data_IF_221614007311
#
_entry.id   IF_221614007311
#
_cell.length_a   1.000
_cell.length_b   1.000
_cell.length_c   1.000
_cell.angle_alpha   90.00
_cell.angle_beta   90.00
_cell.angle_gamma   90.00
#
_symmetry.space_group_name_H-M   'P 1'
#
loop_
_entity.id
_entity.type
_entity.pdbx_description
1 polymer ?
#
# COMPACT_ATOMS: atom_id res chain seq x y z
N UNK A 1 -23.61 -19.00 36.59
CA UNK A 1 -22.57 -18.53 37.48
C UNK A 1 -22.48 -17.32 37.35
N UNK A 2 -22.79 -15.93 38.17
CA UNK A 2 -22.75 -14.54 37.83
C UNK A 2 -21.76 -13.44 37.61
N UNK A 3 -21.61 -13.10 36.60
CA UNK A 3 -20.64 -12.10 36.35
C UNK A 3 -20.61 -10.96 36.99
N UNK A 4 -20.02 -10.99 38.50
CA UNK A 4 -19.43 -9.53 39.53
C UNK A 4 -19.58 -8.16 38.17
N UNK A 5 -20.59 -7.56 38.21
CA UNK A 5 -20.62 -5.90 37.29
C UNK A 5 -19.93 -5.57 38.91
N UNK A 6 -18.89 -5.15 39.00
CA UNK A 6 -18.82 -4.11 40.47
C UNK A 6 -18.91 -2.49 39.61
N UNK A 7 -20.05 -2.19 40.37
CA UNK A 7 -20.69 -0.93 39.95
C UNK A 7 -19.79 0.36 41.26
N UNK A 8 -18.69 0.80 40.50
CA UNK A 8 -18.00 1.94 41.13
C UNK A 8 -19.13 2.75 40.96
N UNK A 9 -20.42 3.31 41.20
CA UNK A 9 -20.80 4.73 41.51
C UNK A 9 -19.83 5.79 41.86
N UNK A 10 -19.74 6.53 41.12
CA UNK A 10 -19.29 8.32 41.47
C UNK A 10 -20.04 9.41 41.24
N UNK A 11 -20.92 9.49 42.57
CA UNK A 11 -22.01 10.83 42.33
C UNK A 11 -21.09 12.16 42.32
N UNK A 12 -20.99 12.44 40.81
CA UNK A 12 -20.66 14.44 40.94
C UNK A 12 -21.25 14.53 41.11
N UNK A 13 -21.12 15.71 42.01
CA UNK A 13 -21.92 17.37 41.95
C UNK A 13 -21.47 18.38 41.50
N UNK A 14 -22.00 18.76 39.90
CA UNK A 14 -21.44 20.20 39.28
C UNK A 14 -21.51 20.13 37.84
N UNK A 15 -21.62 20.93 37.20
CA UNK A 15 -21.97 20.99 35.70
C UNK A 15 -20.84 19.94 34.81
N UNK A 16 -21.51 19.66 33.87
CA UNK A 16 -20.66 18.60 32.56
C UNK A 16 -19.71 19.00 31.71
N UNK A 17 -18.86 18.24 32.40
CA UNK A 17 -17.63 18.35 31.70
C UNK A 17 -16.60 17.51 31.75
N UNK A 18 -16.88 16.09 30.59
CA UNK A 18 -16.44 15.30 30.19
C UNK A 18 -15.14 15.35 29.69
N UNK A 19 -13.72 15.56 31.31
CA UNK A 19 -12.41 15.59 30.81
C UNK A 19 -12.00 14.53 31.67
N UNK A 20 -11.72 13.62 31.77
CA UNK A 20 -11.17 12.88 32.46
C UNK A 20 -9.52 12.27 32.29
N UNK A 21 -9.29 12.88 33.41
CA UNK A 21 -7.66 12.75 33.66
C UNK A 21 -6.99 11.16 34.09
N UNK A 22 -6.37 10.12 33.10
CA UNK A 22 -6.29 9.46 33.55
C UNK A 22 -4.63 8.71 33.67
N UNK A 23 -3.72 8.73 34.35
CA UNK A 23 -2.33 7.90 34.30
C UNK A 23 -2.21 6.75 33.31
N UNK A 24 -1.48 7.04 32.48
CA UNK A 24 -0.58 6.56 31.64
C UNK A 24 0.43 6.03 32.03
N UNK A 25 0.72 4.11 32.30
CA UNK A 25 1.93 3.53 32.38
C UNK A 25 2.85 4.08 31.73
N UNK A 26 4.06 4.58 32.54
CA UNK A 26 5.44 4.60 32.34
C UNK A 26 5.89 3.26 31.50
N UNK A 27 5.43 3.87 29.99
CA UNK A 27 6.34 2.80 29.31
C UNK A 27 7.77 2.85 29.51
N UNK A 28 8.48 1.73 29.92
CA UNK A 28 10.26 1.36 30.33
C UNK A 28 10.45 1.13 29.37
N UNK A 29 11.34 2.04 28.65
CA UNK A 29 12.02 2.80 27.09
C UNK A 29 13.30 1.05 27.04
N UNK A 30 13.20 -0.01 28.51
CA UNK A 30 14.81 -0.72 28.44
C UNK A 30 14.20 -2.48 28.49
N UNK A 31 13.95 -2.20 26.59
CA UNK A 31 14.53 -3.58 26.28
C UNK A 31 15.87 -3.18 25.09
N UNK A 32 17.28 -3.46 25.31
CA UNK A 32 18.16 -2.89 24.34
C UNK A 32 18.11 -4.18 23.69
N UNK A 33 17.45 -5.14 23.68
CA UNK A 33 17.51 -6.02 22.70
C UNK A 33 16.36 -5.44 21.56
N UNK A 34 17.25 -5.83 20.34
CA UNK A 34 16.34 -5.28 18.93
C UNK A 34 15.15 -6.72 18.69
N UNK A 35 14.06 -6.02 18.31
CA UNK A 35 13.20 -6.92 18.07
C UNK A 35 13.37 -8.03 16.81
N UNK A 36 12.76 -9.30 16.68
CA UNK A 36 13.23 -10.05 15.18
C UNK A 36 12.51 -9.43 14.23
N UNK A 37 11.16 -8.32 14.32
CA UNK A 37 10.88 -7.68 12.81
C UNK A 37 11.93 -6.55 12.81
N UNK A 38 12.32 -5.93 13.59
CA UNK A 38 13.52 -4.84 13.52
C UNK A 38 14.75 -5.69 12.80
N UNK A 39 15.38 -7.06 13.23
CA UNK A 39 16.15 -7.20 12.77
C UNK A 39 16.28 -8.21 11.34
N UNK A 40 14.85 -7.98 10.97
CA UNK A 40 14.40 -8.30 9.43
C UNK A 40 14.15 -6.86 8.58
N UNK A 41 13.76 -5.84 9.14
CA UNK A 41 13.82 -4.78 8.26
C UNK A 41 15.27 -4.24 8.03
N UNK A 42 15.94 -4.33 8.83
CA UNK A 42 17.60 -3.77 8.86
C UNK A 42 18.25 -4.91 7.55
N UNK A 43 17.72 -6.30 7.19
CA UNK A 43 18.30 -6.83 6.50
C UNK A 43 18.01 -6.80 5.53
N UNK A 44 16.22 -6.19 5.35
CA UNK A 44 15.60 -5.92 4.38
C UNK A 44 15.99 -4.68 3.34
N UNK A 45 16.26 -3.88 4.35
CA UNK A 45 16.83 -2.27 3.98
C UNK A 45 18.25 -2.41 3.40
N UNK A 46 19.14 -3.10 3.63
CA UNK A 46 20.24 -3.72 2.96
C UNK A 46 20.07 -4.74 1.68
N UNK A 47 19.16 -5.52 1.65
CA UNK A 47 18.66 -6.05 0.65
C UNK A 47 18.14 -5.24 -0.78
N UNK A 48 17.10 -4.30 -0.30
CA UNK A 48 16.80 -3.79 -1.55
C UNK A 48 17.93 -2.29 -1.90
N UNK A 49 18.75 -1.99 -0.86
CA UNK A 49 20.02 -1.01 -1.42
C UNK A 49 20.88 -1.33 -2.24
N UNK A 50 21.21 -2.91 -1.46
CA UNK A 50 21.89 -3.73 -2.51
C UNK A 50 22.00 -4.07 -4.03
N UNK A 51 20.37 -4.48 -4.01
CA UNK A 51 19.64 -4.70 -5.19
C UNK A 51 20.02 -3.51 -6.04
N UNK A 52 19.41 -2.21 -5.38
CA UNK A 52 19.85 -0.81 -6.50
C UNK A 52 20.95 -0.90 -6.78
N UNK A 53 21.93 -0.34 -5.65
CA UNK A 53 23.23 -0.38 -5.80
C UNK A 53 23.90 -0.80 -7.23
N UNK A 54 23.41 -2.88 -7.33
CA UNK A 54 24.18 -3.30 -8.69
C UNK A 54 23.22 -2.83 -9.80
N UNK A 55 21.88 -2.73 -9.30
CA UNK A 55 21.10 -2.65 -10.77
C UNK A 55 21.79 -1.28 -11.48
N UNK A 56 21.47 0.01 -10.40
CA UNK A 56 22.17 1.41 -10.76
C UNK A 56 23.45 0.96 -11.67
N UNK A 57 24.31 0.43 -11.19
CA UNK A 57 25.97 0.02 -11.90
C UNK A 57 25.60 -0.36 -13.06
N UNK A 58 25.00 -1.22 -13.07
CA UNK A 58 25.04 -2.30 -14.48
C UNK A 58 24.38 -1.16 -15.36
N UNK A 59 23.19 -0.59 -15.18
CA UNK A 59 22.18 -0.02 -15.67
C UNK A 59 23.16 1.41 -16.26
N UNK A 60 23.78 2.25 -15.45
CA UNK A 60 24.67 3.29 -15.91
C UNK A 60 25.93 2.62 -16.80
N UNK A 61 25.86 1.90 -17.32
CA UNK A 61 26.32 1.77 -18.78
C UNK A 61 26.08 0.82 -20.13
N UNK A 62 24.53 1.28 -19.74
CA UNK A 62 23.92 0.32 -21.08
C UNK A 62 23.01 1.60 -21.35
N UNK A 63 22.58 1.26 -22.45
CA UNK A 63 21.88 2.50 -23.77
C UNK A 63 20.37 1.74 -22.61
N UNK A 64 19.74 3.55 -22.48
CA UNK A 64 18.28 3.36 -21.60
C UNK A 64 17.26 2.49 -22.54
N UNK A 65 16.49 1.88 -21.89
CA UNK A 65 15.45 0.50 -22.41
C UNK A 65 14.19 1.70 -21.94
N UNK A 66 14.04 2.50 -22.84
CA UNK A 66 12.35 3.06 -22.96
C UNK A 66 11.70 2.61 -23.66
N UNK A 67 10.60 2.58 -23.35
CA UNK A 67 8.78 2.27 -23.76
C UNK A 67 8.32 3.34 -23.70
N UNK A 68 7.76 3.34 -25.64
CA UNK A 68 7.24 4.66 -26.09
C UNK A 68 5.68 4.79 -25.22
N UNK A 69 5.35 5.78 -24.94
CA UNK A 69 3.54 5.93 -24.75
C UNK A 69 2.73 6.07 -25.65
N UNK A 70 1.66 5.98 -25.27
CA UNK A 70 0.47 6.52 -26.76
C UNK A 70 -0.76 6.95 -26.04
N UNK A 71 -1.29 7.47 -26.43
CA UNK A 71 -2.81 8.12 -26.26
C UNK A 71 -3.96 7.89 -26.94
N UNK A 72 -4.98 7.38 -26.71
CA UNK A 72 -6.55 7.45 -27.65
C UNK A 72 -7.31 8.71 -27.34
N UNK A 73 -7.44 9.25 -28.48
CA UNK A 73 -8.59 10.58 -28.53
C UNK A 73 -9.42 10.60 -29.36
N UNK A 74 -10.48 11.07 -29.48
CA UNK A 74 -11.15 11.53 -30.59
C UNK A 74 -10.46 12.97 -31.66
N UNK A 75 -10.55 12.62 -32.89
CA UNK A 75 -9.73 12.97 -33.89
C UNK A 75 -10.85 13.63 -34.81
N UNK A 76 -10.64 15.00 -34.78
CA UNK A 76 -11.97 15.72 -35.59
C UNK A 76 -11.29 16.43 -36.55
N UNK A 77 -11.97 15.54 -37.64
CA UNK A 77 -11.53 16.35 -38.99
C UNK A 77 -12.77 16.91 -39.84
N UNK A 78 -12.61 18.50 -40.51
CA UNK A 78 -13.96 19.27 -40.86
C UNK A 78 -13.79 18.74 -41.87
N UNK A 79 -15.67 18.71 -42.79
CA UNK A 79 -15.80 17.95 -43.87
C UNK A 79 -16.17 19.40 -44.71
N UNK A 80 -15.12 19.84 -45.81
CA UNK A 80 -15.27 21.02 -46.87
C UNK A 80 -16.09 20.95 -47.82
N UNK A 81 -16.51 19.43 -48.34
CA UNK A 81 -17.64 19.35 -49.49
C UNK A 81 -18.34 18.09 -48.70
N UNK A 82 -20.08 18.37 -48.97
CA UNK A 82 -20.74 16.96 -48.52
C UNK A 82 -20.82 15.88 -49.28
N UNK A 83 -19.96 15.60 -50.41
CA UNK A 83 -19.28 14.49 -50.87
C UNK A 83 -18.37 13.75 -50.13
N UNK A 84 -17.78 14.00 -49.01
CA UNK A 84 -16.61 13.30 -48.44
C UNK A 84 -17.33 12.33 -47.22
N UNK A 85 -17.23 11.28 -47.16
CA UNK A 85 -17.57 10.65 -46.88
C UNK A 85 -16.48 10.30 -45.49
N UNK A 86 -16.71 9.85 -44.21
CA UNK A 86 -16.07 9.47 -42.85
C UNK A 86 -15.29 7.87 -43.12
N UNK A 87 -13.72 7.96 -43.04
CA UNK A 87 -13.43 6.77 -43.43
C UNK A 87 -13.48 5.64 -42.23
N UNK A 88 -13.09 4.21 -41.82
CA UNK A 88 -12.92 3.61 -41.21
C UNK A 88 -14.00 3.39 -40.10
N UNK A 89 -13.75 3.90 -39.07
CA UNK A 89 -14.47 4.04 -37.57
C UNK A 89 -15.35 5.53 -37.73
N UNK A 90 -14.95 6.11 -38.71
CA UNK A 90 -15.41 7.68 -38.53
C UNK A 90 -16.99 7.65 -38.32
N UNK A 91 -17.60 8.95 -37.59
CA UNK A 91 -19.00 9.13 -37.46
C UNK A 91 -18.87 10.64 -37.72
N UNK A 92 -20.14 11.12 -38.99
CA UNK A 92 -20.28 12.05 -39.39
C UNK A 92 -21.15 12.89 -38.41
N UNK A 93 -20.42 13.98 -37.92
CA UNK A 93 -21.44 15.30 -37.33
C UNK A 93 -22.01 16.27 -37.22
N UNK A 94 -23.29 17.05 -37.66
CA UNK A 94 -23.27 18.54 -38.44
C UNK A 94 -23.58 19.35 -37.06
N UNK A 95 -22.81 19.97 -36.71
CA UNK A 95 -23.23 21.44 -35.69
C UNK A 95 -23.84 22.42 -36.09
N UNK A 96 -24.51 22.59 -35.26
CA UNK A 96 -25.44 24.02 -35.53
C UNK A 96 -24.13 25.43 -35.78
N UNK A 97 -23.42 25.35 -35.12
CA UNK A 97 -22.93 26.70 -35.61
C UNK A 97 -21.16 26.68 -36.30
N UNK A 98 -21.10 25.33 -36.57
CA UNK A 98 -19.59 25.04 -37.05
C UNK A 98 -19.42 24.42 -37.96
N UNK A 99 -20.76 23.54 -38.84
CA UNK A 99 -20.68 22.91 -39.82
C UNK A 99 -20.75 21.63 -39.55
N UNK A 100 -20.39 20.55 -40.93
CA UNK A 100 -20.08 19.24 -40.56
C UNK A 100 -18.71 19.05 -40.42
N UNK A 101 -18.42 17.64 -39.54
CA UNK A 101 -17.42 17.32 -39.07
C UNK A 101 -17.36 15.69 -38.99
N UNK A 102 -16.41 14.68 -39.56
CA UNK A 102 -15.78 13.46 -39.15
C UNK A 102 -14.99 13.12 -37.88
N UNK A 103 -15.60 12.84 -36.96
CA UNK A 103 -15.15 12.33 -35.78
C UNK A 103 -14.50 10.60 -35.78
N UNK A 104 -13.38 10.27 -35.64
CA UNK A 104 -13.31 8.95 -35.42
C UNK A 104 -11.94 8.76 -34.38
N UNK A 105 -12.09 8.02 -33.33
CA UNK A 105 -10.75 7.15 -32.53
C UNK A 105 -9.58 7.26 -33.30
N UNK A 106 -8.55 7.67 -32.94
CA UNK A 106 -7.27 7.91 -33.05
C UNK A 106 -6.42 7.25 -32.14
N UNK A 107 -5.37 6.60 -32.42
CA UNK A 107 -4.09 6.27 -31.33
C UNK A 107 -2.64 7.02 -32.01
N UNK A 108 -1.46 7.52 -31.23
CA UNK A 108 -0.88 7.83 -31.52
C UNK A 108 -0.05 7.96 -30.80
N UNK A 109 1.63 7.92 -30.44
CA UNK A 109 2.71 8.51 -29.93
C UNK A 109 2.12 9.74 -29.82
N UNK A 110 2.34 9.91 -27.99
CA UNK A 110 2.15 10.90 -26.66
C UNK A 110 3.06 11.92 -27.55
N UNK A 111 5.23 11.45 -27.99
CA UNK A 111 5.61 12.37 -28.32
C UNK A 111 6.76 11.41 -29.33
N UNK A 112 7.59 11.92 -29.97
CA UNK A 112 8.86 11.40 -30.66
C UNK A 112 9.90 10.81 -30.11
N UNK A 113 10.46 11.18 -28.94
CA UNK A 113 11.28 10.97 -27.81
C UNK A 113 10.55 10.97 -26.32
N UNK A 114 9.34 10.48 -26.33
CA UNK A 114 8.93 10.82 -24.86
C UNK A 114 8.80 9.03 -24.75
N UNK A 115 9.44 8.21 -23.94
CA UNK A 115 8.98 7.10 -23.12
C UNK A 115 9.11 6.93 -21.74
N UNK A 116 8.88 5.87 -21.10
CA UNK A 116 9.09 5.52 -19.57
C UNK A 116 10.12 4.70 -19.64
N UNK A 117 10.98 4.90 -18.83
CA UNK A 117 12.65 4.27 -18.93
C UNK A 117 12.23 2.95 -17.98
N UNK A 118 12.38 1.99 -18.17
CA UNK A 118 12.24 0.60 -17.75
C UNK A 118 13.43 0.33 -16.16
N UNK A 119 13.98 0.50 -17.02
CA UNK A 119 15.38 0.28 -16.03
C UNK A 119 15.64 1.54 -14.65
N UNK A 120 15.07 2.52 -14.86
CA UNK A 120 14.64 3.51 -13.84
C UNK A 120 13.30 3.39 -12.89
N UNK A 121 12.27 2.86 -13.63
CA UNK A 121 11.40 2.37 -13.00
C UNK A 121 11.96 0.89 -11.58
N UNK A 122 12.68 0.37 -12.47
CA UNK A 122 13.29 -0.88 -11.55
C UNK A 122 14.34 -0.74 -10.27
N UNK A 123 14.97 0.28 -10.51
CA UNK A 123 15.63 0.80 -9.52
C UNK A 123 15.17 1.46 -9.09
N UNK A 124 13.88 2.86 -8.78
CA UNK A 124 13.48 3.14 -7.96
C UNK A 124 12.24 2.75 -6.83
N UNK A 125 11.51 1.32 -7.46
CA UNK A 125 10.99 0.54 -6.63
C UNK A 125 11.80 -0.03 -5.31
N UNK A 126 12.98 -0.27 -5.68
CA UNK A 126 14.32 -0.39 -4.65
C UNK A 126 14.37 0.51 -3.88
N UNK A 127 14.67 1.54 -4.50
CA UNK A 127 15.19 2.66 -3.26
C UNK A 127 14.13 3.45 -2.30
N UNK A 128 12.87 3.03 -2.76
CA UNK A 128 11.54 3.56 -2.40
C UNK A 128 11.74 2.82 -0.79
N UNK A 129 12.37 0.98 -1.11
CA UNK A 129 11.86 0.53 -0.41
C UNK A 129 13.12 0.61 0.45
N UNK A 130 14.20 0.74 0.21
CA UNK A 130 15.50 1.18 0.85
C UNK A 130 15.15 2.40 2.21
N UNK A 131 14.66 3.21 1.03
CA UNK A 131 14.08 4.98 2.28
C UNK A 131 13.25 4.63 3.45
N UNK A 132 12.32 3.93 2.95
CA UNK A 132 10.54 4.22 3.64
C UNK A 132 11.77 3.09 5.05
N UNK A 133 11.57 2.09 4.61
CA UNK A 133 12.23 0.93 5.84
C UNK A 133 13.24 1.60 6.65
N UNK A 134 14.19 2.29 5.85
CA UNK A 134 15.68 2.87 6.89
C UNK A 134 14.57 4.10 7.43
N UNK A 135 13.96 4.69 7.05
CA UNK A 135 13.34 6.04 7.91
C UNK A 135 12.82 5.34 8.97
N UNK A 136 11.65 3.98 8.96
CA UNK A 136 11.54 3.38 9.72
C UNK A 136 12.23 3.28 11.00
N UNK A 137 13.62 2.62 10.62
CA UNK A 137 14.28 2.17 11.88
C UNK A 137 14.82 3.54 11.99
N UNK A 138 15.40 4.21 11.48
CA UNK A 138 15.79 5.74 11.82
C UNK A 138 15.00 6.04 13.41
N UNK A 139 13.60 6.34 13.11
CA UNK A 139 12.49 7.00 13.96
C UNK A 139 12.74 6.11 15.41
N UNK A 140 12.86 4.46 15.28
CA UNK A 140 13.13 4.13 16.86
C UNK A 140 14.60 4.94 17.90
N UNK A 141 15.72 5.16 16.88
CA UNK A 141 16.76 5.55 17.49
C UNK A 141 16.39 7.02 17.83
N UNK A 142 16.01 7.68 16.74
CA UNK A 142 16.48 9.10 16.15
C UNK A 142 14.86 9.91 16.44
N UNK A 143 15.31 11.07 17.19
CA UNK A 143 13.88 12.27 17.26
C UNK A 143 14.40 12.61 16.35
N UNK A 144 13.20 12.42 15.22
CA UNK A 144 13.73 13.02 13.89
C UNK A 144 12.37 14.46 13.82
N UNK A 145 11.99 15.28 15.08
CA UNK A 145 10.98 16.21 15.29
C UNK A 145 11.16 17.27 14.79
N UNK A 146 12.36 17.54 14.64
CA UNK A 146 13.09 18.87 13.58
C UNK A 146 13.53 18.98 12.25
N UNK A 147 12.92 17.76 11.96
CA UNK A 147 13.43 17.75 9.53
C UNK A 147 11.92 17.90 9.22
N UNK A 148 10.72 18.13 10.23
CA UNK A 148 9.58 18.53 9.76
C UNK A 148 9.62 19.90 10.06
N UNK A 149 9.15 20.68 8.62
CA UNK A 149 9.27 21.92 8.32
C UNK A 149 7.70 22.53 9.14
N UNK A 150 7.83 23.50 10.11
CA UNK A 150 6.23 23.96 10.05
C UNK A 150 5.02 23.33 11.40
N UNK A 151 4.86 24.00 11.84
CA UNK A 151 3.34 24.02 13.17
C UNK A 151 2.38 22.76 12.34
N UNK A 152 2.65 22.61 11.25
CA UNK A 152 1.10 22.00 10.39
C UNK A 152 1.51 20.92 9.56
N UNK A 153 0.98 19.30 9.49
CA UNK A 153 1.20 18.89 8.19
C UNK A 153 0.19 17.92 8.71
N UNK A 154 -0.88 17.87 7.83
CA UNK A 154 -2.07 16.57 7.57
C UNK A 154 -2.81 16.81 8.73
N UNK A 155 -3.05 18.11 8.76
CA UNK A 155 -4.31 18.55 9.76
C UNK A 155 -4.05 18.57 11.04
N UNK A 156 -2.45 18.89 11.59
CA UNK A 156 -2.20 18.57 12.90
C UNK A 156 -1.73 20.21 13.79
N UNK A 157 -1.81 20.90 14.87
CA UNK A 157 -0.89 21.73 15.09
C UNK A 157 -0.06 21.66 16.31
N UNK A 158 1.33 21.84 15.89
CA UNK A 158 2.33 21.56 16.87
C UNK A 158 1.82 23.09 18.02
N UNK A 159 1.15 22.65 18.97
CA UNK A 159 0.86 23.93 19.95
C UNK A 159 2.96 23.39 20.77
N UNK A 160 3.31 24.60 21.21
CA UNK A 160 4.59 25.08 21.58
C UNK A 160 4.33 25.25 23.57
N UNK A 161 3.06 24.98 23.77
CA UNK A 161 3.11 25.40 25.19
C UNK A 161 3.49 24.34 26.12
N UNK A 162 4.17 24.37 27.86
CA UNK A 162 4.86 24.11 28.30
C UNK A 162 3.50 22.58 29.22
N UNK A 163 2.37 23.27 28.46
CA UNK A 163 1.52 22.23 29.41
C UNK A 163 0.78 21.45 28.24
N UNK A 164 2.02 20.92 27.24
CA UNK A 164 0.55 19.76 26.40
C UNK A 164 0.64 18.30 26.74
N UNK A 165 -0.80 17.73 26.55
CA UNK A 165 -1.36 16.65 26.62
C UNK A 165 -1.26 15.95 25.54
N UNK A 166 -0.53 15.67 24.67
CA UNK A 166 0.21 14.55 24.06
C UNK A 166 -0.62 14.00 23.16
N UNK A 167 -1.96 14.71 22.67
CA UNK A 167 -2.77 13.50 21.98
C UNK A 167 -3.62 14.19 20.15
N UNK A 168 -3.37 13.19 19.73
CA UNK A 168 -3.95 13.16 18.47
C UNK A 168 -5.62 13.55 18.17
N UNK A 169 -6.16 13.81 16.80
CA UNK A 169 -7.06 14.15 16.55
C UNK A 169 -8.12 13.02 16.80
N UNK A 170 -7.53 11.50 17.21
CA UNK A 170 -8.20 10.60 17.24
C UNK A 170 -7.65 10.31 18.66
N UNK A 171 -7.47 10.90 19.90
CA UNK A 171 -7.18 10.54 21.18
C UNK A 171 -6.10 9.62 21.80
N UNK A 172 -4.95 9.87 20.96
CA UNK A 172 -4.16 8.93 21.03
C UNK A 172 -2.69 9.71 21.65
N UNK A 173 -1.98 9.29 23.05
CA UNK A 173 -0.97 10.34 23.19
C UNK A 173 -0.07 10.14 22.55
N UNK A 174 0.89 10.79 21.84
CA UNK A 174 2.20 11.30 21.07
C UNK A 174 3.11 11.46 21.36
N UNK A 175 4.19 10.35 21.77
CA UNK A 175 5.72 10.85 21.74
C UNK A 175 6.08 11.16 20.64
N UNK A 176 7.17 12.80 21.12
CA UNK A 176 7.03 13.39 20.26
C UNK A 176 8.57 12.66 19.44
N UNK A 177 8.27 13.11 18.25
CA UNK A 177 8.87 12.68 16.88
C UNK A 177 8.55 13.45 15.66
N UNK A 178 9.25 13.31 14.54
CA UNK A 178 8.72 14.45 13.59
C UNK A 178 7.65 13.48 12.65
N UNK A 179 6.49 13.57 12.64
CA UNK A 179 5.30 12.53 12.74
C UNK A 179 4.85 11.87 13.97
N UNK A 180 5.63 12.32 14.98
CA UNK A 180 5.86 11.22 16.46
C UNK A 180 5.60 9.74 16.04
N UNK A 181 6.15 9.29 14.89
CA UNK A 181 6.34 7.82 14.70
C UNK A 181 7.65 7.15 14.92
N UNK A 182 6.88 6.37 16.12
CA UNK A 182 8.22 5.08 16.54
C UNK A 182 7.59 3.84 15.90
N UNK A 183 8.87 3.24 15.34
CA UNK A 183 8.35 2.04 14.34
C UNK A 183 7.82 0.83 15.48
N UNK A 184 8.86 0.46 16.50
CA UNK A 184 8.91 -0.17 17.50
C UNK A 184 7.42 -0.04 18.54
N UNK A 185 6.80 1.26 18.82
CA UNK A 185 5.89 1.47 19.23
C UNK A 185 4.45 1.44 18.35
N UNK A 186 4.34 1.92 17.26
CA UNK A 186 3.01 1.64 15.95
C UNK A 186 2.88 0.17 15.52
N UNK A 187 4.27 -0.49 15.57
CA UNK A 187 4.26 -1.93 15.09
C UNK A 187 3.34 -2.66 16.71
N UNK A 188 4.19 -2.44 17.83
CA UNK A 188 3.40 -2.86 18.87
C UNK A 188 1.69 -2.37 19.22
N UNK A 189 1.00 -1.79 18.81
CA UNK A 189 0.01 -1.15 18.18
C UNK A 189 -0.96 -1.58 16.89
N UNK A 190 -0.26 -2.25 15.99
CA UNK A 190 -0.26 -3.42 15.40
C UNK A 190 -1.12 -2.08 14.10
N UNK A 191 -0.14 -1.28 13.89
CA UNK A 191 -0.11 0.17 13.00
C UNK A 191 0.68 0.08 12.33
N UNK A 192 1.02 0.27 10.62
CA UNK A 192 1.94 0.53 10.30
C UNK A 192 2.04 1.45 8.69
N UNK A 193 1.56 3.07 8.89
CA UNK A 193 1.44 3.87 8.12
C UNK A 193 2.64 3.72 6.94
N UNK A 194 3.92 4.13 7.42
CA UNK A 194 5.03 4.33 6.44
C UNK A 194 4.96 3.31 5.03
N UNK A 195 4.33 1.36 6.01
CA UNK A 195 4.34 0.54 5.07
C UNK A 195 3.17 1.06 3.91
N UNK A 196 2.13 1.47 4.22
CA UNK A 196 1.42 1.60 3.16
C UNK A 196 1.87 2.83 2.39
N UNK A 197 2.39 3.74 2.80
CA UNK A 197 2.57 5.27 2.24
C UNK A 197 4.25 4.73 1.00
N UNK A 198 4.58 3.63 0.96
CA UNK A 198 5.97 3.00 0.79
C UNK A 198 5.49 2.58 -0.49
N UNK A 199 4.16 1.48 -0.20
CA UNK A 199 3.67 0.40 -0.89
C UNK A 199 2.53 1.36 -1.90
N UNK A 200 1.86 2.14 -1.68
CA UNK A 200 1.17 3.13 -2.59
C UNK A 200 1.84 3.34 -3.54
N UNK A 201 3.59 3.96 -3.35
CA UNK A 201 4.05 4.24 -4.61
C UNK A 201 5.03 3.18 -5.16
N UNK A 202 5.90 2.58 -4.48
CA UNK A 202 6.30 1.45 -5.26
C UNK A 202 6.14 0.16 -5.80
N UNK A 203 4.70 -0.27 -5.29
CA UNK A 203 4.01 -1.43 -5.99
C UNK A 203 3.14 -0.82 -6.76
N UNK A 204 2.61 0.59 -6.88
CA UNK A 204 2.43 1.21 -8.12
C UNK A 204 3.24 1.29 -8.95
N UNK A 205 4.65 1.52 -8.81
CA UNK A 205 5.74 1.80 -9.93
C UNK A 205 5.77 0.50 -10.49
N UNK A 206 6.07 -0.49 -9.41
CA UNK A 206 6.03 -1.69 -9.62
C UNK A 206 4.90 -2.47 -11.06
N UNK A 207 3.25 -2.05 -10.47
CA UNK A 207 2.63 -2.30 -11.50
C UNK A 207 2.62 -1.72 -12.56
N UNK A 208 3.03 -0.48 -13.13
CA UNK A 208 3.32 0.30 -14.49
C UNK A 208 4.47 -0.55 -14.72
N UNK A 209 5.58 -1.01 -14.30
CA UNK A 209 6.44 -1.29 -15.00
C UNK A 209 6.40 -2.95 -15.85
N UNK A 210 5.64 -3.49 -15.39
CA UNK A 210 4.77 -4.95 -15.53
C UNK A 210 3.54 -4.25 -16.45
N UNK A 211 2.61 -3.89 -16.41
CA UNK A 211 1.97 -3.05 -17.41
C UNK A 211 2.64 -2.90 -18.43
N UNK A 212 3.40 -2.08 -18.92
CA UNK A 212 4.35 -1.69 -20.08
C UNK A 212 5.17 -2.71 -20.66
N UNK A 213 5.29 -3.29 -20.03
CA UNK A 213 5.90 -5.14 -20.56
C UNK A 213 4.85 -5.78 -21.12
N UNK A 214 3.85 -5.39 -20.93
CA UNK A 214 2.57 -6.41 -21.09
C UNK A 214 1.67 -5.70 -22.31
N UNK A 215 2.79 -4.78 -22.94
CA UNK A 215 1.83 -3.79 -23.92
C UNK A 215 1.19 -3.00 -23.70
N UNK A 216 0.95 -2.15 -21.88
CA UNK A 216 0.44 -1.35 -21.48
C UNK A 216 0.78 -0.12 -21.91
N UNK A 217 0.41 0.54 -23.51
CA UNK A 217 1.25 1.91 -23.75
C UNK A 217 0.71 3.01 -23.30
N UNK A 218 -0.83 3.65 -23.59
CA UNK A 218 -2.15 4.03 -22.96
C UNK A 218 -1.62 4.82 -21.80
N UNK A 219 -1.46 6.28 -22.08
CA UNK A 219 -1.02 7.22 -20.73
C UNK A 219 -2.16 6.82 -19.79
N UNK A 220 -3.52 6.96 -20.59
CA UNK A 220 -4.27 7.03 -19.52
C UNK A 220 -4.35 5.47 -18.68
N UNK A 221 -4.26 4.44 -19.57
CA UNK A 221 -4.05 3.12 -18.61
C UNK A 221 -3.29 3.31 -17.29
N UNK A 222 -1.63 3.73 -17.73
CA UNK A 222 -1.07 3.69 -17.21
C UNK A 222 -1.20 4.48 -15.95
N UNK A 223 -1.76 5.62 -15.57
CA UNK A 223 -2.20 5.86 -14.85
C UNK A 223 -3.39 5.56 -14.10
N UNK A 224 -4.12 5.14 -14.74
CA UNK A 224 -5.30 4.13 -14.32
C UNK A 224 -4.49 3.01 -13.29
N UNK A 225 -3.68 2.02 -13.59
CA UNK A 225 -2.79 1.23 -12.83
C UNK A 225 -2.59 1.97 -11.74
N UNK A 226 -1.89 2.90 -11.96
CA UNK A 226 -0.96 3.14 -10.61
C UNK A 226 -1.73 4.09 -9.70
N UNK A 227 -3.03 4.80 -9.98
CA UNK A 227 -4.02 4.90 -8.88
C UNK A 227 -5.16 3.93 -8.43
N UNK A 228 -5.51 3.25 -9.18
CA UNK A 228 -5.78 1.62 -8.55
C UNK A 228 -5.25 1.16 -7.48
N UNK A 229 -4.12 1.20 -7.70
CA UNK A 229 -2.37 0.37 -6.96
C UNK A 229 -2.61 0.61 -6.14
N UNK A 230 -2.34 2.17 -5.88
CA UNK A 230 -2.38 2.95 -5.21
C UNK A 230 -3.46 3.65 -4.02
N UNK A 231 -4.71 3.19 -4.47
CA UNK A 231 -6.19 3.20 -4.03
C UNK A 231 -5.98 2.21 -3.29
N UNK A 232 -5.85 0.95 -3.56
CA UNK A 232 -5.86 -0.93 -2.98
C UNK A 232 -4.58 -0.47 -1.47
N UNK A 233 -3.48 0.04 -1.28
CA UNK A 233 -2.79 0.17 -0.28
C UNK A 233 -3.33 1.43 0.57
N UNK A 234 -3.63 2.19 0.19
CA UNK A 234 -4.79 3.45 1.07
C UNK A 234 -5.54 2.65 1.66
N UNK A 235 -6.37 2.01 0.80
CA UNK A 235 -7.73 0.89 1.72
C UNK A 235 -6.73 -0.14 2.75
N UNK A 236 -6.10 -0.52 2.47
CA UNK A 236 -5.63 -1.14 3.45
C UNK A 236 -4.73 -0.63 4.81
N UNK A 237 -4.35 1.02 4.68
CA UNK A 237 -3.93 1.71 5.84
C UNK A 237 -5.32 2.05 6.39
N UNK A 238 -6.38 2.61 5.56
CA UNK A 238 -7.41 2.74 6.40
C UNK A 238 -8.01 1.67 7.40
N UNK A 239 -8.07 0.59 6.88
CA UNK A 239 -8.10 -0.88 7.75
C UNK A 239 -7.52 -1.17 8.79
N UNK A 240 -6.26 -0.86 8.85
CA UNK A 240 -5.25 -0.69 10.67
C UNK A 240 -6.01 0.85 10.89
N UNK A 241 -6.49 1.50 11.13
CA UNK A 241 -6.65 2.68 12.00
C UNK A 241 -8.04 2.62 11.77
N UNK A 242 -8.96 1.66 11.25
CA UNK A 242 -10.91 1.78 11.48
C UNK A 242 -11.10 0.83 13.09
N UNK A 243 -11.59 1.41 14.08
CA UNK A 243 -12.18 0.12 15.13
C UNK A 243 -12.83 -1.00 14.42
N UNK A 244 -14.43 -0.50 13.88
CA UNK A 244 -15.65 -0.85 13.62
C UNK A 244 -14.81 -2.12 12.23
N UNK A 245 -15.09 -3.55 12.80
CA UNK A 245 -15.30 -4.50 11.76
C UNK A 245 -15.78 -4.70 10.73
N UNK A 246 -17.09 -4.31 10.75
CA UNK A 246 -17.72 -4.12 8.98
C UNK A 246 -17.42 -3.70 8.40
N UNK A 247 -17.14 -2.19 8.33
CA UNK A 247 -16.01 -1.39 7.56
C UNK A 247 -14.55 -1.77 7.00
N UNK A 248 -14.12 -1.89 8.55
CA UNK A 248 -12.22 -3.12 7.97
C UNK A 248 -12.84 -3.90 6.68
N UNK A 249 -13.77 -4.80 6.90
CA UNK A 249 -13.94 -6.17 5.90
C UNK A 249 -14.46 -5.16 4.55
N UNK A 250 -14.95 -4.20 4.66
CA UNK A 250 -15.81 -3.53 3.20
C UNK A 250 -14.70 -2.53 2.48
N UNK A 251 -13.58 -2.20 3.14
CA UNK A 251 -12.11 -1.62 2.50
C UNK A 251 -11.27 -2.60 2.64
N UNK A 252 -11.23 -3.71 2.78
CA UNK A 252 -10.49 -4.31 2.78
C UNK A 252 -10.78 -5.18 1.35
N UNK A 253 -12.06 -5.80 0.91
CA UNK A 253 -12.88 -6.33 -0.13
C UNK A 253 -13.15 -5.38 -1.34
N UNK A 254 -13.28 -4.04 -1.04
CA UNK A 254 -12.64 -2.40 -2.03
C UNK A 254 -11.48 -2.40 -2.36
N UNK A 255 -10.39 -2.97 -1.91
CA UNK A 255 -8.90 -3.02 -2.30
C UNK A 255 -8.80 -3.72 -2.87
N UNK A 256 -8.85 -5.61 -2.53
CA UNK A 256 -8.86 -6.19 -3.45
C UNK A 256 -9.92 -6.29 -5.25
N UNK A 257 -11.07 -5.07 -5.07
CA UNK A 257 -11.70 -4.87 -6.14
C UNK A 257 -10.57 -4.05 -7.42
N UNK A 258 -10.00 -2.90 -6.23
CA UNK A 258 -9.37 -2.11 -7.04
C UNK A 258 -7.92 -2.80 -7.90
N UNK A 259 -7.29 -3.75 -6.72
CA UNK A 259 -6.15 -4.53 -7.30
C UNK A 259 -7.11 -5.44 -8.32
N UNK A 260 -7.48 -5.79 -8.58
CA UNK A 260 -8.28 -6.55 -9.63
C UNK A 260 -8.78 -6.28 -10.98
N UNK A 261 -8.99 -4.65 -10.55
CA UNK A 261 -9.81 -4.15 -12.12
C UNK A 261 -7.99 -3.47 -12.69
N UNK A 262 -7.10 -2.65 -12.01
CA UNK A 262 -6.29 -2.58 -11.95
C UNK A 262 -4.77 -3.79 -13.37
N UNK A 263 -5.17 -5.00 -12.54
CA UNK A 263 -4.33 -6.75 -12.87
C UNK A 263 -5.29 -6.41 -13.98
N UNK A 264 -6.61 -6.52 -14.44
CA UNK A 264 -7.58 -7.04 -15.30
C UNK A 264 -7.10 -5.91 -16.37
N UNK A 265 -6.71 -4.89 -16.23
CA UNK A 265 -6.30 -3.79 -17.77
C UNK A 265 -4.99 -4.50 -18.24
N UNK A 266 -4.07 -4.73 -17.26
CA UNK A 266 -2.93 -5.84 -17.78
C UNK A 266 -3.29 -6.97 -18.46
N UNK A 267 -3.61 -7.51 -18.16
CA UNK A 267 -4.39 -9.47 -18.39
C UNK A 267 -5.02 -9.05 -19.77
N UNK A 268 -5.71 -8.34 -20.29
CA UNK A 268 -6.74 -7.53 -21.03
C UNK A 268 -5.98 -7.15 -22.06
N UNK A 269 -4.81 -6.12 -22.21
CA UNK A 269 -3.83 -5.65 -22.48
C UNK A 269 -3.27 -7.01 -23.31
N UNK A 270 -2.09 -7.96 -22.21
CA UNK A 270 -1.34 -8.80 -22.48
C UNK A 270 -1.99 -10.09 -23.80
N UNK A 271 -3.62 -10.27 -23.05
CA UNK A 271 -4.53 -11.34 -24.21
C UNK A 271 -4.58 -10.86 -25.67
N UNK A 272 -4.35 -9.49 -25.48
CA UNK A 272 -4.47 -9.11 -27.39
C UNK A 272 -3.44 -8.87 -27.68
N UNK A 273 -2.43 -8.61 -26.88
CA UNK A 273 -0.94 -8.79 -27.41
C UNK A 273 -0.50 -10.19 -28.25
N UNK A 274 -1.14 -10.87 -26.55
CA UNK A 274 -0.59 -12.41 -27.68
C UNK A 274 -1.30 -12.97 -28.37
N UNK A 275 -2.12 -12.67 -28.85
CA UNK A 275 -3.22 -12.96 -29.95
C UNK A 275 -3.61 -11.79 -31.01
N UNK A 276 -2.37 -11.01 -31.55
CA UNK A 276 -2.55 -9.59 -31.87
C UNK A 276 -1.73 -10.30 -33.65
N UNK A 277 -1.28 -11.23 -33.78
CA UNK A 277 -0.22 -12.26 -35.01
C UNK A 277 -0.42 -13.49 -34.85
N UNK A 278 -0.54 -14.26 -36.17
CA UNK A 278 -1.29 -15.34 -36.27
C UNK A 278 0.52 -16.06 -36.27
N UNK A 279 0.34 -17.25 -35.17
CA UNK A 279 1.99 -18.15 -35.66
C UNK A 279 2.88 -17.16 -34.48
N UNK A 280 2.61 -16.16 -34.07
CA UNK A 280 3.77 -15.49 -32.93
C UNK A 280 3.47 -15.75 -32.00
N UNK A 281 3.70 -16.08 -30.59
CA UNK A 281 3.58 -16.11 -29.30
C UNK A 281 4.52 -15.08 -28.51
N UNK A 282 4.22 -14.70 -27.39
CA UNK A 282 5.06 -13.95 -26.16
C UNK A 282 5.95 -15.13 -26.03
N UNK A 283 7.64 -15.03 -25.66
CA UNK A 283 7.90 -15.62 -24.89
C UNK A 283 7.54 -16.23 -23.50
N UNK A 284 7.98 -17.57 -23.03
CA UNK A 284 7.05 -18.07 -21.82
C UNK A 284 7.11 -17.40 -20.86
N UNK A 285 8.48 -16.56 -20.38
CA UNK A 285 8.80 -16.14 -19.14
C UNK A 285 7.63 -14.83 -19.08
N UNK A 286 7.22 -14.34 -19.34
CA UNK A 286 6.22 -13.03 -20.09
C UNK A 286 4.85 -14.11 -19.61
N UNK A 287 4.33 -15.13 -19.43
CA UNK A 287 3.35 -15.37 -18.97
C UNK A 287 3.46 -15.85 -17.63
N UNK A 288 5.32 -16.58 -17.15
CA UNK A 288 5.40 -16.80 -15.81
C UNK A 288 5.16 -15.51 -15.24
N UNK A 289 5.47 -14.50 -15.84
CA UNK A 289 5.96 -13.36 -15.03
C UNK A 289 3.87 -12.57 -14.62
N UNK A 290 3.66 -12.66 -15.37
CA UNK A 290 1.59 -12.21 -15.57
C UNK A 290 1.34 -13.31 -13.85
N UNK A 291 1.61 -14.39 -14.04
CA UNK A 291 0.74 -15.12 -13.30
C UNK A 291 1.58 -15.33 -12.05
N UNK A 292 2.85 -15.41 -12.24
CA UNK A 292 3.73 -15.07 -10.39
C UNK A 292 3.58 -13.80 -9.63
N UNK A 293 3.00 -13.11 -10.60
CA UNK A 293 3.08 -11.56 -9.55
C UNK A 293 1.93 -11.27 -9.39
N UNK A 294 1.06 -11.89 -10.31
CA UNK A 294 -0.83 -11.82 -9.18
C UNK A 294 -0.65 -12.70 -8.38
N UNK A 295 -0.23 -14.00 -7.94
CA UNK A 295 0.07 -14.12 -6.74
C UNK A 295 0.62 -13.67 -5.44
N UNK A 296 1.97 -12.61 -6.19
CA UNK A 296 3.05 -12.58 -5.28
C UNK A 296 2.49 -10.86 -4.78
N UNK A 297 1.72 -10.31 -5.40
CA UNK A 297 0.58 -9.41 -4.81
C UNK A 297 -0.51 -9.65 -3.93
N UNK A 298 -1.10 -10.83 -4.56
CA UNK A 298 -1.93 -11.51 -3.64
C UNK A 298 -1.95 -12.20 -2.33
N UNK A 299 -0.56 -12.02 -2.02
CA UNK A 299 0.09 -12.21 -0.83
C UNK A 299 0.01 -11.39 0.16
N UNK A 300 0.06 -10.24 -0.24
CA UNK A 300 -0.36 -8.83 0.50
C UNK A 300 -1.70 -9.10 0.83
N UNK A 301 -2.93 -8.88 0.24
CA UNK A 301 -3.76 -8.73 0.65
C UNK A 301 -4.14 -10.16 1.32
N UNK A 302 -3.68 -10.94 1.41
CA UNK A 302 -4.37 -12.27 2.13
C UNK A 302 -3.28 -12.20 3.30
N UNK A 303 -2.65 -11.78 3.75
CA UNK A 303 -1.98 -11.21 5.42
C UNK A 303 -2.99 -10.46 5.76
N UNK A 304 -3.62 -9.25 5.12
CA UNK A 304 -4.46 -8.55 5.76
C UNK A 304 -5.79 -8.99 6.30
N UNK A 305 -6.30 -10.26 5.06
CA UNK A 305 -7.47 -11.10 5.26
C UNK A 305 -7.28 -11.85 6.35
N UNK A 306 -6.14 -12.94 6.79
CA UNK A 306 -5.81 -13.40 7.95
C UNK A 306 -6.34 -12.65 8.84
N UNK A 307 -5.29 -11.36 9.56
CA UNK A 307 -5.58 -10.13 10.09
C UNK A 307 -6.73 -10.28 10.18
N UNK A 308 -7.45 -9.81 9.46
CA UNK A 308 -9.33 -9.91 9.59
C UNK A 308 -10.09 -10.61 10.21
N UNK A 309 -9.71 -12.14 9.77
CA UNK A 309 -10.18 -13.27 10.42
C UNK A 309 -10.13 -13.74 11.83
N UNK A 310 -8.71 -13.14 11.95
CA UNK A 310 -8.31 -13.18 13.53
C UNK A 310 -9.51 -12.26 14.81
N UNK A 311 -9.76 -10.94 13.97
CA UNK A 311 -10.60 -10.36 14.60
C UNK A 311 -12.15 -10.26 14.39
N UNK A 312 -12.28 -11.55 13.50
CA UNK A 312 -13.61 -11.76 13.42
C UNK A 312 -14.11 -12.71 14.49
N UNK A 313 -14.92 -12.91 15.28
CA UNK A 313 -15.21 -14.39 15.77
C UNK A 313 -15.43 -15.77 15.46
N UNK A 314 -16.24 -15.54 14.00
CA UNK A 314 -16.52 -16.67 13.16
C UNK A 314 -15.52 -17.60 12.70
N UNK A 315 -14.30 -16.66 12.51
CA UNK A 315 -13.39 -17.45 12.23
C UNK A 315 -12.29 -18.33 13.06
N UNK A 316 -12.51 -17.70 14.22
CA UNK A 316 -11.60 -18.66 15.34
C UNK A 316 -11.35 -19.90 15.25
N UNK A 317 -12.46 -20.75 15.20
CA UNK A 317 -12.80 -22.34 15.34
C UNK A 317 -11.91 -23.15 14.34
N UNK A 318 -11.97 -22.33 13.09
CA UNK A 318 -11.04 -23.13 12.02
C UNK A 318 -9.18 -22.79 12.07
N UNK A 319 -9.06 -21.47 12.05
CA UNK A 319 -7.79 -21.43 11.89
C UNK A 319 -6.71 -21.29 13.35
N UNK A 320 -7.65 -21.20 14.42
CA UNK A 320 -6.76 -20.99 15.71
C UNK A 320 -6.50 -22.33 16.21
N UNK A 321 -7.24 -23.53 16.14
CA UNK A 321 -7.30 -24.93 16.55
C UNK A 321 -6.10 -25.82 16.64
N UNK A 322 -5.01 -25.17 15.63
CA UNK A 322 -3.47 -25.49 15.49
C UNK A 322 -2.07 -24.90 16.60
N UNK A 323 -2.71 -23.77 16.64
CA UNK A 323 -1.82 -22.96 17.85
C UNK A 323 -2.37 -23.49 19.01
N UNK A 324 -1.85 -23.83 20.28
CA UNK A 324 -1.91 -24.12 21.31
C UNK A 324 -1.95 -23.35 22.19
N UNK A 325 -2.96 -22.65 22.78
CA UNK A 325 -2.99 -21.26 23.54
C UNK A 325 -2.64 -20.87 24.15
N UNK A 326 -0.87 -21.90 24.82
CA UNK A 326 -0.39 -21.62 25.59
C UNK A 326 1.24 -21.74 25.45
N UNK A 327 1.70 -21.92 24.25
CA UNK A 327 2.26 -21.92 23.45
C UNK A 327 3.57 -20.93 23.59
N UNK A 328 3.22 -20.09 24.09
CA UNK A 328 4.29 -18.72 24.14
C UNK A 328 5.10 -18.42 22.96
N UNK A 329 4.67 -19.05 21.84
CA UNK A 329 5.89 -19.01 20.65
C UNK A 329 5.42 -17.87 19.92
N UNK A 330 6.45 -16.73 19.76
CA UNK A 330 6.02 -15.38 19.54
C UNK A 330 5.87 -15.78 17.72
N UNK A 331 5.83 -17.00 16.66
CA UNK A 331 5.78 -17.43 16.00
C UNK A 331 4.39 -17.71 15.10
N UNK A 332 3.28 -17.62 16.05
CA UNK A 332 2.67 -18.14 15.76
C UNK A 332 1.67 -17.07 15.14
N UNK A 333 1.33 -17.25 13.74
CA UNK A 333 0.62 -16.50 13.02
C UNK A 333 -0.95 -15.51 13.47
N UNK A 334 -1.76 -17.24 14.18
CA UNK A 334 -3.30 -16.58 14.56
C UNK A 334 -3.27 -16.50 16.29
N UNK A 335 -1.91 -16.26 16.98
CA UNK A 335 -1.68 -16.36 18.82
C UNK A 335 -2.51 -14.94 18.81
N UNK A 336 -4.00 -14.93 19.71
CA UNK A 336 -4.56 -14.47 19.99
C UNK A 336 -3.90 -13.73 21.16
N UNK A 337 -4.07 -12.11 21.18
CA UNK A 337 -3.28 -11.15 22.16
C UNK A 337 -4.81 -10.97 22.16
N UNK A 338 -5.35 -11.30 23.36
CA UNK A 338 -6.63 -10.75 24.04
C UNK A 338 -5.97 -9.35 25.02
N UNK A 339 -6.24 -8.23 24.79
CA UNK A 339 -6.49 -7.40 25.27
C UNK A 339 -8.02 -6.58 26.17
N UNK A 340 -7.88 -6.62 27.60
CA UNK A 340 -8.63 -5.56 28.35
C UNK A 340 -8.29 -4.22 28.19
N UNK A 341 -9.49 -3.80 27.30
CA UNK A 341 -9.50 -1.94 26.98
C UNK A 341 -10.29 -1.61 27.65
N UNK A 342 -10.01 -0.88 28.82
CA UNK A 342 -11.36 -0.06 29.33
C UNK A 342 -11.51 1.10 28.65
N UNK A 343 -13.15 0.72 28.27
CA UNK A 343 -14.00 1.88 27.39
C UNK A 343 -14.80 2.76 28.32
N UNK A 344 -14.84 4.13 28.37
CA UNK A 344 -15.43 5.06 29.21
C UNK A 344 -16.52 5.76 28.13
N UNK A 345 -17.72 4.98 28.94
CA UNK A 345 -19.19 5.68 27.61
C UNK A 345 -19.94 6.04 28.47
N UNK A 346 -20.39 7.28 28.10
CA UNK A 346 -21.60 8.35 29.02
C UNK A 346 -22.77 7.95 28.28
N UNK A 347 -23.28 7.09 29.55
CA UNK A 347 -24.73 7.19 29.47
C UNK A 347 -25.85 7.45 30.47
N UNK A 348 -26.71 8.40 29.63
CA UNK A 348 -27.19 8.97 30.09
C UNK A 348 -26.73 9.90 31.62
N UNK A 349 -25.91 10.71 31.13
CA UNK A 349 -24.92 11.71 32.30
C UNK A 349 -24.03 10.49 33.35
N UNK A 350 -24.01 9.32 33.31
CA UNK A 350 -23.09 8.44 34.06
C UNK A 350 -22.06 7.83 33.26
N UNK A 351 -20.96 8.20 33.94
CA UNK A 351 -19.92 7.20 33.03
C UNK A 351 -19.92 5.95 33.70
N UNK A 352 -19.73 5.11 32.82
CA UNK A 352 -19.71 3.54 32.60
C UNK A 352 -18.45 3.31 32.39
N UNK A 353 -17.45 2.53 32.91
CA UNK A 353 -16.13 1.90 32.83
C UNK A 353 -16.55 0.13 32.25
N UNK A 354 -16.53 0.17 30.95
CA UNK A 354 -17.07 -1.40 30.26
C UNK A 354 -15.28 -1.75 29.80
N UNK A 355 -15.33 -2.55 30.19
CA UNK A 355 -13.89 -3.54 30.04
C UNK A 355 -14.14 -4.10 28.72
N UNK A 356 -14.07 -3.91 27.59
CA UNK A 356 -14.15 -4.56 26.05
C UNK A 356 -12.88 -6.08 26.37
N UNK A 357 -13.04 -6.86 25.72
CA UNK A 357 -11.76 -7.39 25.44
C UNK A 357 -11.88 -8.06 23.82
N UNK A 358 -10.65 -7.26 23.15
CA UNK A 358 -10.28 -7.01 22.11
C UNK A 358 -9.16 -8.14 21.52
N UNK A 359 -9.51 -9.00 20.86
CA UNK A 359 -8.93 -10.18 19.84
C UNK A 359 -8.28 -8.80 18.99
N UNK A 360 -6.53 -9.42 19.10
CA UNK A 360 -5.74 -9.59 18.13
C UNK A 360 -4.97 -10.59 17.36
N UNK A 361 -4.44 -10.39 16.02
CA UNK A 361 -3.35 -11.34 15.83
C UNK A 361 -1.86 -10.64 16.46
N UNK A 362 -0.97 -11.41 16.38
CA UNK A 362 0.25 -11.34 16.92
C UNK A 362 0.86 -10.39 15.48
N UNK A 363 1.00 -8.68 15.74
CA UNK A 363 1.24 -7.32 15.36
C UNK A 363 2.77 -7.33 14.54
N UNK A 364 3.53 -8.26 15.34
CA UNK A 364 5.29 -8.44 14.90
C UNK A 364 5.27 -9.40 13.71
N UNK A 365 4.40 -10.73 14.35
CA UNK A 365 4.58 -11.47 13.05
C UNK A 365 4.02 -10.90 11.83
N UNK A 366 2.74 -10.31 12.10
CA UNK A 366 2.26 -9.59 10.54
C UNK A 366 3.23 -8.35 9.93
N UNK A 367 4.06 -7.91 10.85
CA UNK A 367 5.10 -7.01 10.26
C UNK A 367 6.12 -7.88 9.15
N UNK A 368 6.70 -9.01 10.41
CA UNK A 368 7.69 -9.80 9.84
C UNK A 368 7.37 -10.35 8.41
N UNK A 369 6.19 -10.68 8.03
CA UNK A 369 5.21 -11.29 6.96
C UNK A 369 5.37 -10.23 5.91
N UNK A 370 5.07 -9.02 5.97
CA UNK A 370 5.17 -8.24 5.04
C UNK A 370 6.53 -7.60 4.69
N UNK A 371 7.11 -7.05 5.40
CA UNK A 371 8.83 -6.98 4.62
C UNK A 371 9.47 -8.05 4.02
N UNK A 372 8.96 -9.70 4.70
CA UNK A 372 9.74 -10.67 3.89
C UNK A 372 8.95 -10.47 2.34
N UNK A 373 7.60 -10.32 2.39
CA UNK A 373 6.99 -10.10 1.13
C UNK A 373 7.79 -9.19 0.24
N UNK A 374 8.03 -7.92 0.55
CA UNK A 374 8.71 -6.63 0.43
C UNK A 374 10.01 -7.06 -0.35
N UNK A 375 10.53 -7.42 0.55
CA UNK A 375 11.93 -7.79 -0.54
C UNK A 375 12.03 -8.70 -1.54
N UNK A 376 11.05 -10.02 -0.76
CA UNK A 376 11.16 -11.10 -1.51
C UNK A 376 10.16 -10.28 -3.20
N UNK A 377 9.39 -10.16 -3.34
CA UNK A 377 8.54 -9.83 -4.41
C UNK A 377 9.39 -8.81 -5.36
N UNK A 378 10.19 -8.04 -4.54
CA UNK A 378 10.49 -6.73 -5.00
C UNK A 378 12.19 -7.45 -5.48
N UNK A 379 13.12 -7.69 -5.25
CA UNK A 379 14.16 -8.88 -6.21
C UNK A 379 13.62 -10.08 -6.67
N UNK A 380 12.06 -10.86 -6.42
CA UNK A 380 12.26 -11.49 -7.38
C UNK A 380 11.66 -10.94 -9.03
N UNK A 381 10.53 -9.59 -9.16
CA UNK A 381 10.14 -8.99 -10.45
C UNK A 381 11.52 -8.31 -10.54
N UNK A 382 12.20 -7.11 -10.05
CA UNK A 382 13.58 -6.70 -10.70
C UNK A 382 14.55 -7.34 -11.07
N UNK A 383 14.95 -8.56 -10.65
CA UNK A 383 16.56 -9.48 -10.92
C UNK A 383 15.33 -9.96 -12.13
N UNK A 384 14.16 -10.77 -12.35
CA UNK A 384 13.71 -11.36 -13.04
C UNK A 384 13.31 -10.66 -14.50
N UNK A 385 12.92 -9.46 -14.73
CA UNK A 385 12.93 -8.24 -15.62
C UNK A 385 14.19 -7.40 -15.97
N UNK A 386 14.97 -7.44 -14.94
CA UNK A 386 16.72 -6.91 -15.51
C UNK A 386 17.28 -7.88 -15.87
N UNK A 387 17.68 -9.10 -15.37
CA UNK A 387 18.38 -9.95 -16.48
C UNK A 387 17.80 -10.89 -17.83
N UNK A 388 16.39 -10.72 -17.96
CA UNK A 388 15.84 -11.41 -19.03
C UNK A 388 16.02 -10.03 -20.41
N UNK A 389 15.55 -8.93 -19.72
CA UNK A 389 14.99 -8.02 -20.48
C UNK A 389 16.56 -6.47 -20.49
N UNK A 390 16.89 -6.61 -19.60
CA UNK A 390 18.20 -5.37 -19.62
C UNK A 390 19.64 -5.52 -19.70
N UNK A 391 20.35 -6.73 -19.47
CA UNK A 391 21.16 -7.70 -19.67
C UNK A 391 21.81 -8.14 -20.66
N UNK A 392 20.54 -8.62 -21.34
CA UNK A 392 20.50 -9.65 -22.63
C UNK A 392 19.82 -8.95 -24.00
N UNK A 393 19.71 -7.61 -23.76
CA UNK A 393 20.14 -7.11 -25.20
C UNK A 393 21.21 -6.69 -25.97
N UNK A 394 22.18 -7.25 -25.21
CA UNK A 394 23.64 -7.07 -26.29
C UNK A 394 24.36 -8.21 -27.00
N UNK A 395 23.32 -9.09 -27.29
CA UNK A 395 23.97 -10.42 -27.80
C UNK A 395 23.00 -10.66 -29.04
N UNK A 396 22.14 -10.01 -29.58
CA UNK A 396 21.74 -9.62 -30.63
C UNK A 396 21.75 -8.73 -31.99
N UNK A 397 23.32 -7.55 -31.93
CA UNK A 397 23.43 -6.72 -32.40
C UNK A 397 24.10 -7.60 -33.52
#
# INVERSE_FOLDING_TARGET
MSEETQLLRVDIIGEPSCANKEKIRDFDPKSDELQPFQILNIAAVAGHGLSALVMFIYYSQEEDFTLPTTETYLKWKRLNTTSQTCTGAGRRLNTTNNGEFCIAPYTGQVCDDCGIDLGVLIIFFHLLSFFFQGLALATDYTNLTSLCFGDTWLGYQLDKSDDWEGNNFWGEELDQGCLGYKYKVMIEKGKNPLRFFEYSISAAIMLVAIGLLNGVTDINLIASIAVLTSTCQICGLVVEYLDKIELKWILHFNGWFTFLCAYGIIVHAFSKAASAVEGVEPPDFVYVIVVVLFLLYGCFGFVQFIELTCETRLCTFIFCKFCKEDSGSPWCPACRITEEQDVVECDKNILRKRKIKKSKCNPKYKEMVYVTLSLGSKLVLGWLIFTNILINVDQSS
#
